data_IF_579982325791
#
_entry.id   IF_579982325791
#
_cell.length_a   1.000
_cell.length_b   1.000
_cell.length_c   1.000
_cell.angle_alpha   90.00
_cell.angle_beta   90.00
_cell.angle_gamma   90.00
#
_symmetry.space_group_name_H-M   'P 1'
#
loop_
_entity.id
_entity.type
_entity.pdbx_description
1 polymer ?
#
# COMPACT_ATOMS: atom_id res chain seq x y z
N UNK A 1 -3.06 10.18 14.22
CA UNK A 1 -2.80 8.67 13.74
C UNK A 1 -2.20 7.77 14.69
N UNK A 2 -3.15 7.02 15.48
CA UNK A 2 -2.88 5.98 16.29
C UNK A 2 -2.83 4.31 15.89
N UNK A 3 -3.70 4.19 15.09
CA UNK A 3 -3.88 3.32 14.10
C UNK A 3 -2.67 2.45 12.81
N UNK A 4 -1.80 3.22 12.99
CA UNK A 4 -0.77 2.52 12.55
C UNK A 4 0.74 3.53 12.58
N UNK A 5 1.98 2.26 12.71
CA UNK A 5 3.17 2.42 13.00
C UNK A 5 3.53 2.80 12.05
N UNK A 6 4.84 3.61 12.36
CA UNK A 6 5.75 3.85 10.76
C UNK A 6 6.56 2.88 10.34
N UNK A 7 6.34 3.01 9.62
CA UNK A 7 6.88 1.20 8.72
C UNK A 7 6.59 -0.17 8.44
N UNK A 8 5.33 -0.43 9.52
CA UNK A 8 4.60 -1.17 9.55
C UNK A 8 4.23 -1.39 7.93
N UNK A 9 3.87 -3.05 8.02
CA UNK A 9 3.56 -3.40 6.84
C UNK A 9 2.01 -3.64 6.50
N UNK A 10 1.22 -3.08 5.71
CA UNK A 10 -0.05 -3.29 5.53
C UNK A 10 -0.63 -4.19 4.19
N UNK A 11 -1.67 -4.57 3.81
CA UNK A 11 -2.26 -4.95 2.97
C UNK A 11 -3.84 -4.30 2.74
N UNK A 12 -4.14 -3.54 1.55
CA UNK A 12 -5.02 -2.86 1.24
C UNK A 12 -6.13 -4.08 0.33
N UNK A 13 -7.15 -4.46 1.39
CA UNK A 13 -8.35 -5.40 0.76
C UNK A 13 -9.66 -4.45 -0.04
N UNK A 14 -9.71 -4.74 -1.11
CA UNK A 14 -10.76 -4.01 -1.55
C UNK A 14 -12.44 -4.87 -1.00
N UNK A 15 -13.20 -3.92 -0.41
CA UNK A 15 -14.57 -4.88 0.01
C UNK A 15 -15.48 -5.25 -0.85
N UNK A 16 -15.47 -4.81 -1.73
CA UNK A 16 -16.77 -5.41 -2.77
C UNK A 16 -15.68 -6.56 -3.31
N UNK A 17 -14.76 -6.71 -3.75
CA UNK A 17 -14.11 -7.60 -4.21
C UNK A 17 -13.69 -9.10 -3.43
N UNK A 18 -13.39 -8.79 -2.47
CA UNK A 18 -12.51 -9.45 -1.54
C UNK A 18 -10.55 -9.53 -1.91
N UNK A 19 -10.47 -9.03 -3.24
CA UNK A 19 -8.87 -8.91 -3.74
C UNK A 19 -8.37 -7.53 -3.11
N UNK A 20 -7.10 -8.07 -2.92
CA UNK A 20 -5.84 -7.26 -2.70
C UNK A 20 -5.28 -6.51 -3.64
N UNK A 21 -5.15 -5.22 -3.10
CA UNK A 21 -4.18 -4.42 -3.80
C UNK A 21 -2.99 -4.70 -4.27
N UNK A 22 -2.17 -5.14 -5.67
CA UNK A 22 -1.10 -5.38 -6.15
C UNK A 22 0.13 -4.15 -6.55
N UNK A 23 0.93 -4.50 -6.06
CA UNK A 23 2.11 -3.28 -7.20
C UNK A 23 2.51 -4.27 -8.58
N UNK A 24 2.36 -3.42 -9.45
CA UNK A 24 2.36 -4.56 -10.81
C UNK A 24 3.67 -4.74 -11.20
N UNK A 25 3.81 -5.61 -12.30
CA UNK A 25 5.45 -5.86 -12.73
C UNK A 25 6.51 -4.86 -13.31
N UNK A 26 5.25 -3.75 -13.99
CA UNK A 26 5.93 -2.31 -14.34
C UNK A 26 6.95 -1.60 -13.03
N UNK A 27 5.70 -1.61 -11.82
CA UNK A 27 5.73 -1.22 -10.73
C UNK A 27 5.01 0.42 -10.92
N UNK A 28 4.60 0.79 -11.85
CA UNK A 28 4.31 2.05 -11.89
C UNK A 28 2.60 1.56 -12.06
N UNK A 29 2.21 0.36 -12.37
CA UNK A 29 0.80 0.12 -12.20
C UNK A 29 0.05 -0.56 -10.70
N UNK A 30 -1.26 -0.56 -10.55
CA UNK A 30 -1.56 -1.03 -9.57
C UNK A 30 -2.91 -2.28 -9.98
N UNK A 31 -2.61 -3.42 -9.66
CA UNK A 31 -3.80 -4.41 -9.92
C UNK A 31 -4.55 -5.08 -8.57
N UNK A 32 -5.67 -5.21 -8.86
CA UNK A 32 -6.09 -6.38 -7.70
C UNK A 32 -6.36 -7.86 -7.99
N UNK A 33 -5.73 -8.32 -7.20
CA UNK A 33 -5.16 -10.10 -7.14
C UNK A 33 -5.93 -10.53 -5.67
N UNK A 34 -6.47 -11.54 -5.93
CA UNK A 34 -6.62 -12.76 -4.56
C UNK A 34 -5.55 -13.16 -3.99
N UNK A 35 -4.42 -13.27 -4.23
CA UNK A 35 -3.67 -13.59 -3.70
C UNK A 35 -2.95 -12.42 -2.33
N UNK A 36 -3.15 -12.81 -1.76
CA UNK A 36 -2.66 -12.01 0.29
C UNK A 36 -1.20 -12.32 0.30
N UNK A 37 -0.90 -13.22 0.22
CA UNK A 37 0.79 -13.69 0.63
C UNK A 37 1.48 -13.54 -0.30
N UNK A 38 1.61 -12.29 -0.86
CA UNK A 38 2.93 -11.78 -2.07
C UNK A 38 3.43 -10.37 -1.35
N UNK A 39 4.88 -10.16 -2.26
CA UNK A 39 5.41 -8.74 -2.41
C UNK A 39 4.32 -7.78 -2.37
N UNK A 40 4.32 -8.00 -3.65
CA UNK A 40 3.03 -6.84 -4.56
C UNK A 40 2.25 -6.48 -4.00
N UNK A 41 1.67 -7.56 -2.96
CA UNK A 41 0.23 -7.11 -1.56
C UNK A 41 0.68 -6.34 -0.59
N UNK A 42 2.20 -6.06 -0.43
CA UNK A 42 2.89 -5.70 0.60
C UNK A 42 2.81 -4.01 0.74
N UNK A 43 2.24 -2.83 1.44
CA UNK A 43 2.54 -1.75 1.68
C UNK A 43 2.92 -1.05 2.65
N UNK A 44 4.52 -0.74 2.61
CA UNK A 44 4.91 0.01 4.10
C UNK A 44 4.19 0.98 4.25
N UNK A 45 3.80 1.61 5.52
CA UNK A 45 3.27 3.19 5.73
C UNK A 45 4.28 3.56 6.52
N UNK A 46 4.19 4.69 5.52
CA UNK A 46 5.36 5.80 5.92
C UNK A 46 4.06 7.14 6.95
N UNK A 47 3.79 7.64 7.82
CA UNK A 47 3.69 8.68 8.61
C UNK A 47 4.52 9.78 8.61
N UNK A 48 3.80 10.78 7.65
CA UNK A 48 4.23 12.32 7.94
C UNK A 48 3.23 13.22 8.81
N UNK A 49 4.01 13.61 9.25
CA UNK A 49 3.56 14.93 10.30
C UNK A 49 4.18 15.95 10.08
N UNK A 50 3.68 16.69 8.89
CA UNK A 50 3.66 18.41 8.86
C UNK A 50 2.85 19.01 8.74
N UNK A 51 2.54 19.84 7.75
CA UNK A 51 1.40 21.21 8.30
C UNK A 51 -0.20 20.52 8.29
N UNK A 52 -0.09 18.83 7.82
CA UNK A 52 -1.05 18.04 7.69
C UNK A 52 -0.53 17.07 8.03
N UNK A 53 -1.63 15.89 8.83
CA UNK A 53 -2.02 14.19 9.06
C UNK A 53 -1.35 13.45 7.86
N UNK A 54 -0.59 13.00 7.38
CA UNK A 54 -0.94 11.98 6.27
C UNK A 54 -0.31 10.49 6.12
N UNK A 55 -0.52 9.43 5.40
CA UNK A 55 -0.43 8.59 5.38
C UNK A 55 0.20 7.97 3.95
N UNK A 56 1.54 7.43 3.54
CA UNK A 56 2.20 7.21 2.51
C UNK A 56 2.01 5.73 2.40
N UNK A 57 1.60 5.32 1.64
CA UNK A 57 1.84 3.45 1.36
C UNK A 57 2.95 3.87 0.04
N UNK A 58 4.12 3.15 0.49
CA UNK A 58 5.56 2.89 -0.23
C UNK A 58 5.40 1.24 -0.47
N UNK A 59 5.57 0.79 -1.76
CA UNK A 59 5.55 -0.53 -2.10
C UNK A 59 6.62 -1.22 -1.43
N UNK A 60 6.35 -2.13 -0.97
CA UNK A 60 7.30 -3.62 -0.55
C UNK A 60 8.55 -4.29 -1.39
N UNK A 61 7.75 -4.23 -2.79
CA UNK A 61 8.16 -5.29 -4.37
C UNK A 61 8.97 -3.94 -4.73
N UNK A 62 8.83 -2.69 -4.99
CA UNK A 62 9.37 -1.66 -5.86
C UNK A 62 9.41 -0.56 -5.88
N UNK A 63 9.54 -0.78 -4.33
CA UNK A 63 9.91 1.09 -3.53
C UNK A 63 9.41 2.59 -3.75
N UNK A 64 7.92 2.24 -4.96
CA UNK A 64 7.33 3.45 -5.53
C UNK A 64 5.77 3.83 -4.40
N UNK A 65 5.59 5.23 -4.16
CA UNK A 65 4.28 5.14 -3.71
C UNK A 65 3.35 5.46 -3.95
N UNK A 66 2.21 4.85 -3.87
CA UNK A 66 0.54 4.73 -4.18
C UNK A 66 0.28 6.30 -4.60
N UNK A 67 -0.25 6.34 -5.63
CA UNK A 67 -1.00 7.36 -5.79
C UNK A 67 -2.38 7.53 -6.24
N UNK A 68 -2.91 8.52 -6.92
CA UNK A 68 -4.35 8.45 -7.39
C UNK A 68 -4.40 10.22 -7.88
N UNK A 69 -4.86 10.15 -8.85
CA UNK A 69 -4.82 11.78 -9.81
C UNK A 69 -6.53 12.22 -9.67
#
# INVERSE_FOLDING_TARGET
MQQFQDGHHVRLRSRERGMYLHADEDGHGVSLHHRRASMNAAWVVHLYHGHAEYVLLHSAAYGRYLAAT
#
